data_IF_914050093776
#
_entry.id   IF_914050093776
#
_cell.length_a   1.000
_cell.length_b   1.000
_cell.length_c   1.000
_cell.angle_alpha   90.00
_cell.angle_beta   90.00
_cell.angle_gamma   90.00
#
_symmetry.space_group_name_H-M   'P 1'
#
loop_
_entity.id
_entity.type
_entity.pdbx_description
1 polymer ?
#
# COMPACT_ATOMS: atom_id res chain seq x y z
N UNK A 1 26.30 34.28 14.97
CA UNK A 1 24.91 34.81 14.77
C UNK A 1 24.39 34.03 13.41
N UNK A 2 23.93 32.88 13.82
CA UNK A 2 23.11 32.54 12.74
C UNK A 2 22.05 32.69 11.98
N UNK A 3 22.32 32.70 10.75
CA UNK A 3 21.13 33.47 9.86
C UNK A 3 19.94 32.83 10.20
N UNK A 4 18.26 33.72 10.14
CA UNK A 4 17.15 33.10 10.15
C UNK A 4 17.10 32.07 9.76
N UNK A 5 17.43 32.16 8.22
CA UNK A 5 17.40 30.44 7.60
C UNK A 5 17.96 29.38 8.32
N UNK A 6 19.15 29.07 8.96
CA UNK A 6 19.99 28.11 9.99
C UNK A 6 19.22 27.69 11.00
N UNK A 7 18.41 28.99 11.16
CA UNK A 7 16.61 27.97 12.73
C UNK A 7 16.06 27.20 11.92
N UNK A 8 15.34 27.26 10.37
CA UNK A 8 14.61 26.73 10.07
C UNK A 8 14.46 25.15 9.56
N UNK A 9 16.16 24.90 9.51
CA UNK A 9 16.67 23.50 8.96
C UNK A 9 17.19 23.38 10.25
N UNK A 10 16.37 22.10 10.94
CA UNK A 10 17.89 21.42 12.03
C UNK A 10 18.76 20.98 11.15
N UNK A 11 20.52 21.48 11.77
CA UNK A 11 21.51 20.88 11.24
C UNK A 11 22.04 19.59 11.28
N UNK A 12 20.57 18.64 11.97
CA UNK A 12 20.83 17.57 12.80
C UNK A 12 20.57 16.45 11.51
N UNK A 13 20.79 16.52 10.47
CA UNK A 13 20.25 15.38 9.63
C UNK A 13 21.90 14.89 9.51
N UNK A 14 22.65 14.60 10.58
CA UNK A 14 23.29 13.73 10.11
C UNK A 14 23.00 12.02 10.86
N UNK A 15 23.18 11.31 9.60
CA UNK A 15 23.55 10.41 9.04
C UNK A 15 21.85 9.37 8.67
N UNK A 16 20.73 9.90 7.91
CA UNK A 16 20.92 8.83 7.35
C UNK A 16 20.91 9.09 5.83
N UNK A 17 21.71 8.53 5.31
CA UNK A 17 22.34 8.29 3.85
C UNK A 17 21.30 7.66 3.10
N UNK A 18 20.30 8.21 2.81
CA UNK A 18 19.17 7.48 1.93
C UNK A 18 19.56 7.49 0.41
N UNK A 19 20.07 6.14 0.10
CA UNK A 19 20.45 5.97 -1.49
C UNK A 19 18.91 6.10 -2.15
N UNK A 20 19.26 7.41 -2.99
CA UNK A 20 18.02 8.11 -4.19
C UNK A 20 18.16 7.21 -5.22
N UNK A 21 19.21 6.54 -5.73
CA UNK A 21 19.37 5.71 -6.61
C UNK A 21 18.08 4.26 -6.53
N UNK A 22 18.46 4.29 -4.81
CA UNK A 22 17.65 2.62 -4.74
C UNK A 22 16.06 3.37 -4.34
N UNK A 23 15.67 4.23 -4.15
CA UNK A 23 14.59 5.13 -4.27
C UNK A 23 14.09 4.93 -5.72
N UNK A 24 14.23 5.62 -6.44
CA UNK A 24 14.22 5.23 -7.86
C UNK A 24 13.74 4.37 -8.50
N UNK A 25 14.82 3.14 -8.33
CA UNK A 25 14.35 2.08 -8.43
C UNK A 25 13.45 1.16 -7.80
N UNK A 26 13.44 1.28 -6.64
CA UNK A 26 12.09 1.22 -5.88
C UNK A 26 10.94 1.62 -6.46
N UNK A 27 10.76 2.95 -7.01
CA UNK A 27 9.88 3.49 -7.60
C UNK A 27 9.48 2.86 -9.15
N UNK A 28 10.36 2.48 -10.30
CA UNK A 28 10.44 1.69 -11.23
C UNK A 28 10.02 0.47 -11.10
N UNK A 29 10.34 -0.28 -10.14
CA UNK A 29 9.86 -1.54 -9.46
C UNK A 29 8.12 -1.49 -9.87
N UNK A 30 7.63 -0.89 -8.73
CA UNK A 30 6.18 -0.67 -8.52
C UNK A 30 5.53 -0.03 -9.47
N UNK A 31 6.08 0.45 -10.57
CA UNK A 31 5.41 1.35 -11.66
C UNK A 31 5.18 0.16 -12.68
N UNK A 32 6.15 -0.83 -12.53
CA UNK A 32 6.18 -2.06 -13.91
C UNK A 32 5.03 -3.50 -13.50
N UNK A 33 4.76 -3.26 -11.74
CA UNK A 33 4.09 -3.99 -11.12
C UNK A 33 2.26 -3.62 -11.57
N UNK A 34 2.45 -2.50 -10.72
CA UNK A 34 0.61 -2.13 -10.61
C UNK A 34 0.74 -0.46 -11.56
N UNK A 35 -0.52 -0.04 -11.98
CA UNK A 35 -0.40 0.85 -12.86
C UNK A 35 -0.60 2.20 -11.80
N UNK A 36 0.58 2.67 -12.24
CA UNK A 36 0.86 4.54 -11.76
C UNK A 36 -0.10 5.20 -10.90
N UNK A 37 -1.17 4.89 -11.46
CA UNK A 37 -2.69 5.42 -10.80
C UNK A 37 -2.96 5.18 -9.46
N UNK A 38 -2.36 4.08 -8.90
CA UNK A 38 -2.36 3.61 -7.79
C UNK A 38 -1.51 4.11 -6.70
N UNK A 39 -0.75 4.57 -7.06
CA UNK A 39 0.53 5.57 -6.33
C UNK A 39 -0.02 6.86 -5.83
N UNK A 40 -0.73 7.44 -6.55
CA UNK A 40 -1.45 8.94 -6.50
C UNK A 40 -2.27 9.01 -5.30
N UNK A 41 -3.51 8.22 -5.13
CA UNK A 41 -4.68 7.69 -4.55
C UNK A 41 -4.40 6.83 -3.51
N UNK A 42 -6.05 6.71 -2.97
CA UNK A 42 -5.93 5.43 -1.47
C UNK A 42 -5.92 4.23 -2.01
N UNK A 43 -5.63 3.78 -3.77
CA UNK A 43 -5.39 2.69 -3.81
C UNK A 43 -4.52 1.55 -3.08
N UNK A 44 -3.40 2.30 -3.31
CA UNK A 44 -1.94 1.71 -2.62
C UNK A 44 -2.33 1.83 -0.83
N UNK A 45 -2.70 2.29 -0.22
CA UNK A 45 -3.52 2.36 1.13
C UNK A 45 -3.99 1.06 0.98
N UNK A 46 -5.14 0.88 0.25
CA UNK A 46 -5.81 -0.11 0.67
C UNK A 46 -4.88 -1.68 0.21
N UNK A 47 -4.52 -1.86 -1.06
CA UNK A 47 -3.62 -3.00 -0.98
C UNK A 47 -2.76 -3.29 0.01
N UNK A 48 -2.15 -1.68 0.53
CA UNK A 48 -1.26 -2.47 1.73
C UNK A 48 -1.77 -2.94 2.94
N UNK A 49 -3.23 -2.48 3.28
CA UNK A 49 -3.91 -3.10 4.30
C UNK A 49 -4.31 -4.24 3.96
N UNK A 50 -4.73 -4.67 2.85
CA UNK A 50 -5.02 -5.97 2.46
C UNK A 50 -3.83 -6.91 2.51
N UNK A 51 -2.61 -6.50 2.03
CA UNK A 51 -1.68 -6.93 2.15
C UNK A 51 -1.17 -7.67 3.64
N UNK A 52 -1.34 -6.76 4.55
CA UNK A 52 -0.87 -6.89 5.73
C UNK A 52 -2.22 -7.66 6.76
N UNK A 53 -2.94 -7.69 6.26
CA UNK A 53 -4.05 -8.04 6.93
C UNK A 53 -4.11 -9.95 6.21
N UNK A 54 -3.42 -10.18 4.83
CA UNK A 54 -3.21 -11.65 4.51
C UNK A 54 -1.98 -12.08 4.79
N UNK A 55 -0.96 -11.27 5.60
CA UNK A 55 0.38 -11.75 6.09
C UNK A 55 -0.11 -12.38 7.61
N UNK A 56 -1.07 -11.68 7.98
CA UNK A 56 -1.35 -11.90 9.36
C UNK A 56 -2.47 -12.67 9.77
N UNK A 57 -2.92 -13.33 8.75
CA UNK A 57 -4.31 -14.32 8.86
C UNK A 57 -5.24 -13.19 9.42
N UNK A 58 -5.87 -12.18 9.29
CA UNK A 58 -6.80 -11.12 9.43
C UNK A 58 -7.54 -11.29 8.56
N UNK A 59 -9.13 -11.77 8.59
CA UNK A 59 -9.75 -11.14 7.98
C UNK A 59 -10.09 -9.76 7.73
N UNK A 60 -10.80 -8.83 6.88
CA UNK A 60 -10.62 -8.01 6.94
C UNK A 60 -11.80 -7.46 5.45
N UNK A 61 -13.05 -6.40 5.89
CA UNK A 61 -13.90 -6.15 4.78
C UNK A 61 -13.94 -4.69 4.46
N UNK A 62 -14.73 -4.08 3.88
CA UNK A 62 -14.93 -2.67 3.44
C UNK A 62 -15.29 -1.45 4.53
N UNK A 63 -15.81 -2.29 5.15
CA UNK A 63 -16.02 -1.32 6.35
C UNK A 63 -14.60 -0.97 7.35
N UNK A 64 -14.13 -2.09 7.68
CA UNK A 64 -12.86 -2.17 8.06
C UNK A 64 -11.88 -1.18 7.81
N UNK A 65 -11.50 -1.32 6.35
CA UNK A 65 -10.75 -0.60 5.25
C UNK A 65 -11.19 0.83 5.07
N UNK A 66 -12.36 1.65 5.32
CA UNK A 66 -12.96 3.10 5.32
C UNK A 66 -12.62 3.44 6.76
N UNK A 67 -12.48 2.95 7.73
CA UNK A 67 -12.20 2.69 9.11
C UNK A 67 -10.55 2.99 9.65
N UNK A 68 -10.10 2.40 8.73
CA UNK A 68 -8.61 2.34 8.59
C UNK A 68 -7.91 3.44 7.93
N UNK A 69 -8.68 3.57 6.88
CA UNK A 69 -8.40 5.04 5.64
C UNK A 69 -9.03 6.25 6.38
N UNK A 70 -9.82 6.28 7.40
CA UNK A 70 -10.94 7.71 7.73
C UNK A 70 -11.50 8.19 6.45
N UNK A 71 -11.81 7.68 5.32
CA UNK A 71 -12.89 7.74 4.10
C UNK A 71 -14.47 7.14 4.79
N UNK A 72 -15.49 7.94 3.61
CA UNK A 72 -16.65 6.76 3.48
C UNK A 72 -16.50 5.85 2.79
N UNK A 73 -17.43 4.45 3.13
CA UNK A 73 -17.46 3.32 2.64
C UNK A 73 -17.79 3.43 1.25
N UNK A 74 -18.86 4.42 0.73
CA UNK A 74 -18.72 4.31 -0.92
C UNK A 74 -17.59 4.42 -1.62
N UNK A 75 -16.69 5.61 -1.02
CA UNK A 75 -15.50 5.84 -1.55
C UNK A 75 -14.74 4.26 -1.54
N UNK A 76 -14.17 3.66 -0.66
CA UNK A 76 -14.15 2.58 -0.54
C UNK A 76 -14.68 1.38 -1.66
N UNK A 77 -15.70 1.28 -1.61
CA UNK A 77 -16.63 0.24 -2.82
C UNK A 77 -15.93 0.84 -3.98
N UNK A 78 -15.70 1.80 -4.77
CA UNK A 78 -15.38 2.26 -5.88
C UNK A 78 -14.13 2.47 -5.82
N UNK A 79 -12.91 2.36 -5.15
CA UNK A 79 -11.87 2.00 -5.19
C UNK A 79 -12.03 0.25 -5.62
N UNK A 80 -12.77 -0.96 -4.50
CA UNK A 80 -12.39 -2.19 -4.57
C UNK A 80 -12.99 -2.58 -5.95
N UNK A 81 -13.87 -2.05 -6.30
CA UNK A 81 -14.27 -2.37 -7.87
C UNK A 81 -13.48 -1.85 -9.01
N UNK A 82 -12.63 -1.26 -8.82
CA UNK A 82 -11.56 -0.91 -10.23
C UNK A 82 -10.25 -1.99 -9.94
N UNK A 83 -10.51 -2.16 -8.07
CA UNK A 83 -8.85 -3.12 -7.70
C UNK A 83 -9.26 -4.44 -8.60
N UNK A 84 -10.79 -4.87 -8.34
CA UNK A 84 -11.02 -6.25 -8.54
C UNK A 84 -11.41 -6.58 -10.52
N UNK A 85 -12.05 -5.09 -11.15
CA UNK A 85 -11.75 -5.42 -12.87
C UNK A 85 -9.78 -5.18 -13.11
N UNK A 86 -9.45 -4.63 -12.15
CA UNK A 86 -7.89 -5.08 -12.71
C UNK A 86 -7.13 -6.48 -12.05
N UNK A 87 -7.74 -7.45 -11.61
CA UNK A 87 -7.58 -8.58 -11.15
C UNK A 87 -6.24 -8.47 -10.30
N UNK A 88 -6.70 -7.75 -9.31
CA UNK A 88 -5.88 -7.23 -7.88
C UNK A 88 -6.04 -7.86 -7.03
N UNK A 89 -7.33 -7.58 -6.32
CA UNK A 89 -8.11 -7.85 -5.08
C UNK A 89 -9.30 -9.13 -4.96
N UNK A 90 -9.63 -10.04 -4.38
CA UNK A 90 -10.64 -10.70 -4.62
C UNK A 90 -11.80 -10.86 -3.38
N UNK A 91 -12.26 -11.67 -3.14
CA UNK A 91 -13.52 -12.15 -1.92
C UNK A 91 -12.82 -13.30 -1.65
N UNK A 92 -12.81 -13.57 0.08
CA UNK A 92 -12.19 -14.65 0.05
C UNK A 92 -13.00 -15.67 0.79
N UNK A 93 -14.71 -15.33 1.15
CA UNK A 93 -15.61 -15.89 1.89
C UNK A 93 -16.52 -15.73 0.97
N UNK A 94 -16.74 -16.16 0.06
CA UNK A 94 -18.19 -16.54 -0.88
C UNK A 94 -18.61 -17.59 0.26
N UNK A 95 -20.20 -16.86 0.64
CA UNK A 95 -20.84 -18.54 0.73
C UNK A 95 -21.47 -19.37 -0.42
N UNK A 96 -20.99 -19.96 -0.57
CA UNK A 96 -21.41 -20.88 -2.04
C UNK A 96 -22.74 -19.99 -2.63
N UNK A 97 -22.17 -20.17 -4.14
CA UNK A 97 -23.83 -19.65 -5.32
C UNK A 97 -23.53 -17.98 -5.20
N UNK A 98 -23.11 -17.08 -4.29
CA UNK A 98 -23.45 -15.61 -4.26
C UNK A 98 -22.69 -15.12 -5.13
N UNK A 99 -23.06 -13.87 -5.81
CA UNK A 99 -22.20 -13.04 -6.92
C UNK A 99 -21.43 -12.30 -5.76
N UNK A 100 -20.23 -11.77 -6.06
CA UNK A 100 -19.38 -11.08 -4.76
C UNK A 100 -20.04 -10.18 -4.87
N UNK A 101 -20.19 -10.15 -3.57
CA UNK A 101 -20.67 -8.49 -3.02
C UNK A 101 -19.53 -7.73 -1.82
N UNK A 102 -18.96 -6.95 -2.44
CA UNK A 102 -17.89 -5.68 -1.54
C UNK A 102 -18.47 -5.47 -0.43
N UNK A 103 -19.41 -4.73 -0.43
CA UNK A 103 -20.33 -4.59 0.89
C UNK A 103 -20.08 -5.30 2.34
N UNK A 104 -20.63 -6.75 1.52
CA UNK A 104 -20.25 -7.45 2.98
C UNK A 104 -19.02 -8.84 3.29
N UNK A 105 -18.53 -8.91 1.80
CA UNK A 105 -17.61 -10.21 1.76
C UNK A 105 -16.31 -9.70 2.33
N UNK A 106 -15.73 -10.61 2.94
CA UNK A 106 -14.13 -10.48 3.33
C UNK A 106 -13.04 -10.55 1.94
N UNK A 107 -12.26 -9.19 1.99
CA UNK A 107 -11.48 -9.42 1.03
C UNK A 107 -10.18 -9.63 1.37
N UNK A 108 -9.55 -10.01 0.20
CA UNK A 108 -7.88 -10.75 -0.15
C UNK A 108 -7.66 -9.90 -0.79
N UNK A 109 -6.46 -9.93 -1.59
CA UNK A 109 -5.54 -10.14 -2.65
C UNK A 109 -5.36 -11.23 -3.11
N UNK A 110 -5.12 -11.21 -4.97
CA UNK A 110 -5.15 -12.15 -5.79
C UNK A 110 -3.71 -12.39 -5.47
N UNK A 111 -3.93 -13.77 -6.09
CA UNK A 111 -2.52 -14.18 -6.30
C UNK A 111 -1.40 -13.29 -6.60
N UNK A 112 -1.54 -12.95 -7.84
CA UNK A 112 -0.92 -11.67 -8.14
C UNK A 112 -0.45 -10.59 -7.78
N UNK A 113 -2.24 -9.96 -6.94
CA UNK A 113 -2.31 -9.32 -6.04
C UNK A 113 -0.62 -8.56 -5.06
N UNK A 114 -0.98 -10.14 -3.98
CA UNK A 114 -0.34 -10.50 -3.25
C UNK A 114 1.14 -10.54 -3.76
N UNK A 115 1.52 -11.19 -4.46
CA UNK A 115 3.29 -11.60 -4.75
C UNK A 115 3.70 -10.02 -5.07
N UNK A 116 2.96 -9.36 -5.98
CA UNK A 116 3.28 -7.76 -6.81
C UNK A 116 3.57 -7.15 -5.26
N UNK A 117 2.80 -6.74 -4.66
CA UNK A 117 2.29 -6.41 -3.57
C UNK A 117 3.87 -6.57 -2.22
N UNK A 118 4.06 -8.03 -2.16
CA UNK A 118 5.13 -8.34 -1.79
C UNK A 118 6.38 -7.94 -2.05
N UNK A 119 6.71 -8.06 -3.40
CA UNK A 119 8.00 -7.51 -3.97
C UNK A 119 8.32 -6.17 -4.00
N UNK A 120 7.05 -5.28 -4.16
CA UNK A 120 7.07 -3.71 -3.97
C UNK A 120 7.66 -3.27 -2.30
N UNK A 121 6.83 -4.26 -1.26
CA UNK A 121 7.32 -3.70 0.21
C UNK A 121 8.68 -4.20 0.76
N UNK A 122 9.31 -5.71 0.22
CA UNK A 122 10.65 -5.79 0.30
C UNK A 122 11.49 -4.91 -0.41
N UNK A 123 11.28 -5.03 -1.10
CA UNK A 123 12.17 -3.20 -2.29
C UNK A 123 12.25 -2.06 -1.38
N UNK A 124 10.84 -1.49 -1.03
CA UNK A 124 11.27 -0.26 -0.31
C UNK A 124 11.62 -0.44 1.27
N UNK A 125 11.38 -1.32 2.16
CA UNK A 125 12.04 -1.85 3.30
C UNK A 125 13.33 -1.83 2.91
N UNK A 126 14.17 -2.55 2.01
CA UNK A 126 15.39 -2.34 1.45
C UNK A 126 15.96 -1.26 1.82
N UNK A 127 15.29 -0.17 0.72
CA UNK A 127 15.43 1.21 1.03
C UNK A 127 15.87 1.92 2.82
N UNK A 128 14.95 1.24 3.34
CA UNK A 128 14.93 1.94 4.96
C UNK A 128 15.80 1.46 5.60
N UNK A 129 16.46 0.12 5.43
CA UNK A 129 16.78 -0.50 6.31
C UNK A 129 18.22 -0.38 6.09
N UNK A 130 19.18 0.13 5.16
CA UNK A 130 20.43 0.37 4.89
C UNK A 130 20.12 1.49 5.45
N UNK A 131 19.15 2.54 5.07
CA UNK A 131 19.76 3.69 6.27
C UNK A 131 19.86 3.62 7.31
N UNK A 132 19.78 2.34 7.80
CA UNK A 132 19.55 2.42 9.61
C UNK A 132 21.30 1.73 10.22
N UNK A 133 22.30 1.43 9.15
CA UNK A 133 23.53 1.02 9.39
C UNK A 133 24.41 2.31 8.88
N UNK A 134 24.61 3.49 8.56
CA UNK A 134 25.36 4.21 8.57
C UNK A 134 25.04 5.45 10.22
#
# INVERSE_FOLDING_TARGET
MLSEIERFFPNNCKNVEIDIGAIVSARKTRSALFNEQYFSNKFWDIILLLYSHEVNDLPVDSVDIAKYLEIDQTSVLRYLAALVNDDIVCAYDLQEEECFDFARDKLSLTRRGFENAGIVVQKTRRVYSLAKTA
#
